data_IF_618810649619
#
_entry.id   IF_618810649619
#
_cell.length_a   1.000
_cell.length_b   1.000
_cell.length_c   1.000
_cell.angle_alpha   90.00
_cell.angle_beta   90.00
_cell.angle_gamma   90.00
#
_symmetry.space_group_name_H-M   'P 1'
#
loop_
_entity.id
_entity.type
_entity.pdbx_description
1 polymer ?
#
# COMPACT_ATOMS: atom_id res chain seq x y z
N UNK A 1 8.88 -15.62 -11.07
CA UNK A 1 8.55 -14.45 -12.31
C UNK A 1 9.77 -14.33 -12.60
N UNK A 2 9.79 -14.05 -14.07
CA UNK A 2 10.98 -13.80 -14.69
C UNK A 2 11.64 -12.51 -15.07
N UNK A 3 12.59 -12.28 -14.59
CA UNK A 3 13.14 -10.47 -14.64
C UNK A 3 12.91 -9.98 -15.79
N UNK A 4 12.61 -10.82 -17.16
CA UNK A 4 12.55 -10.32 -18.14
C UNK A 4 11.44 -8.87 -18.51
N UNK A 5 10.57 -9.20 -17.21
CA UNK A 5 9.27 -7.89 -17.05
C UNK A 5 9.64 -6.74 -16.99
N UNK A 6 10.86 -6.70 -15.89
CA UNK A 6 11.47 -5.78 -15.52
C UNK A 6 11.41 -4.70 -16.49
N UNK A 7 11.08 -3.32 -16.30
CA UNK A 7 11.10 -2.15 -17.05
C UNK A 7 12.08 -1.29 -16.31
N UNK A 8 13.20 -1.26 -16.56
CA UNK A 8 14.15 0.39 -16.23
C UNK A 8 13.75 1.08 -16.58
N UNK A 9 13.16 2.61 -15.96
CA UNK A 9 12.86 3.71 -16.49
C UNK A 9 13.64 4.16 -16.41
N UNK A 10 14.22 4.71 -15.61
CA UNK A 10 15.80 5.51 -15.35
C UNK A 10 16.91 5.32 -14.56
N UNK A 11 17.96 6.21 -14.58
CA UNK A 11 18.95 6.45 -13.83
C UNK A 11 18.90 7.80 -13.02
N UNK A 12 18.78 8.09 -11.54
CA UNK A 12 19.02 9.55 -11.79
C UNK A 12 20.19 9.85 -10.38
N UNK A 13 21.08 10.71 -10.31
CA UNK A 13 21.75 11.08 -9.42
C UNK A 13 23.11 12.40 -9.61
N UNK A 14 23.39 13.24 -8.96
CA UNK A 14 24.97 14.29 -9.41
C UNK A 14 25.79 13.61 -9.29
N UNK A 15 26.35 12.41 -9.97
CA UNK A 15 27.41 11.84 -10.62
C UNK A 15 27.27 10.99 -11.27
N UNK A 16 26.25 10.70 -12.04
CA UNK A 16 25.95 9.98 -13.18
C UNK A 16 26.14 10.67 -14.64
N UNK A 17 27.14 10.03 -15.45
CA UNK A 17 27.83 10.61 -16.66
C UNK A 17 26.87 9.37 -18.02
N UNK A 18 26.69 8.75 -17.45
CA UNK A 18 26.09 7.80 -18.53
C UNK A 18 25.62 6.39 -18.10
N UNK A 19 24.47 5.62 -18.46
CA UNK A 19 24.89 4.08 -18.42
C UNK A 19 24.31 3.14 -19.15
N UNK A 20 24.90 2.27 -18.94
CA UNK A 20 24.72 1.09 -19.93
C UNK A 20 23.82 -0.34 -19.24
N UNK A 21 23.24 -1.14 -19.92
CA UNK A 21 22.66 -2.06 -19.68
C UNK A 21 23.23 -3.31 -20.52
N UNK A 22 23.37 -4.49 -19.51
CA UNK A 22 23.31 -5.46 -20.41
C UNK A 22 22.31 -6.78 -19.55
N UNK A 23 21.75 -7.58 -20.66
CA UNK A 23 21.51 -9.04 -20.51
C UNK A 23 21.91 -9.68 -19.76
N UNK A 24 22.15 -10.67 -18.75
CA UNK A 24 23.54 -11.68 -18.45
C UNK A 24 22.47 -12.65 -17.64
N UNK A 25 22.58 -13.76 -18.13
CA UNK A 25 21.65 -14.94 -17.56
C UNK A 25 20.13 -14.56 -17.06
N UNK A 26 19.69 -14.73 -15.71
CA UNK A 26 18.47 -14.13 -15.15
C UNK A 26 18.58 -12.50 -14.66
N UNK A 27 19.87 -11.99 -14.99
CA UNK A 27 20.07 -10.51 -14.04
C UNK A 27 20.57 -9.73 -15.15
N UNK A 28 19.71 -8.42 -14.81
CA UNK A 28 20.27 -6.93 -15.81
C UNK A 28 20.93 -6.49 -14.91
N UNK A 29 22.50 -6.59 -15.19
CA UNK A 29 23.73 -5.64 -15.14
C UNK A 29 23.70 -4.04 -15.38
N UNK A 30 23.67 -3.20 -14.72
CA UNK A 30 23.37 -1.83 -14.83
C UNK A 30 24.96 -0.88 -14.56
N UNK A 31 25.78 -0.86 -15.82
CA UNK A 31 26.98 -0.38 -15.98
C UNK A 31 26.58 1.25 -15.57
N UNK A 32 26.89 1.79 -14.14
CA UNK A 32 26.68 3.53 -13.87
C UNK A 32 28.36 3.84 -14.21
N UNK A 33 28.80 4.96 -15.36
CA UNK A 33 29.46 5.68 -15.10
C UNK A 33 29.91 6.93 -14.90
N UNK A 34 30.38 7.45 -13.82
CA UNK A 34 30.71 8.72 -13.31
C UNK A 34 31.63 9.45 -13.87
N UNK A 35 31.93 10.68 -13.77
CA UNK A 35 32.67 12.00 -14.76
C UNK A 35 33.89 11.61 -14.52
N UNK A 36 33.89 11.71 -13.04
CA UNK A 36 35.60 11.53 -12.44
C UNK A 36 35.25 10.86 -11.17
N UNK A 37 36.77 10.02 -10.70
CA UNK A 37 36.87 9.48 -9.36
C UNK A 37 36.53 10.03 -8.69
N UNK A 38 35.61 10.11 -7.70
CA UNK A 38 35.30 10.82 -5.86
C UNK A 38 35.48 10.18 -5.03
N UNK A 39 36.52 10.52 -4.13
CA UNK A 39 35.93 9.91 -2.74
C UNK A 39 34.86 10.43 -1.93
N UNK A 40 34.34 9.63 -1.46
CA UNK A 40 32.92 9.43 -1.06
C UNK A 40 31.82 9.22 -0.93
N UNK A 41 30.26 9.87 -0.44
CA UNK A 41 29.11 9.31 -0.94
C UNK A 41 29.13 9.62 -2.37
N UNK A 42 28.43 8.46 -2.70
CA UNK A 42 27.45 8.86 -3.95
C UNK A 42 26.29 8.11 -4.05
N UNK A 43 25.25 9.37 -4.59
CA UNK A 43 24.13 8.85 -4.02
C UNK A 43 23.72 8.56 -5.86
N UNK A 44 23.19 7.31 -6.18
CA UNK A 44 23.07 7.04 -7.52
C UNK A 44 20.85 6.31 -7.01
N UNK A 45 19.96 6.85 -7.95
CA UNK A 45 18.47 6.92 -7.83
C UNK A 45 18.36 5.65 -9.23
N UNK A 46 17.73 4.25 -8.81
CA UNK A 46 17.23 3.66 -10.03
C UNK A 46 15.88 3.15 -9.57
N UNK A 47 15.13 3.57 -10.47
CA UNK A 47 13.49 3.89 -11.40
C UNK A 47 13.06 2.89 -12.28
N UNK A 48 12.57 1.54 -11.65
CA UNK A 48 12.12 0.80 -12.30
C UNK A 48 10.45 0.25 -12.23
N UNK A 49 9.80 -0.33 -13.09
CA UNK A 49 8.33 -0.88 -13.62
C UNK A 49 8.33 -2.24 -13.74
N UNK A 50 7.43 -2.75 -13.11
CA UNK A 50 6.60 -3.99 -13.03
C UNK A 50 5.41 -4.23 -12.81
N UNK A 51 4.79 -4.82 -14.94
CA UNK A 51 3.33 -4.74 -14.78
C UNK A 51 3.06 -6.45 -13.83
N UNK A 52 2.01 -5.99 -12.88
CA UNK A 52 1.72 -7.47 -11.77
C UNK A 52 0.00 -7.97 -12.66
N UNK A 53 0.04 -8.51 -12.76
CA UNK A 53 -1.20 -9.30 -13.31
C UNK A 53 -2.66 -8.79 -12.49
N UNK A 54 -3.47 -8.68 -12.68
CA UNK A 54 -4.77 -8.42 -11.79
C UNK A 54 -4.90 -9.73 -11.04
N UNK A 55 -4.81 -11.01 -11.26
CA UNK A 55 -4.54 -11.92 -10.97
C UNK A 55 -3.49 -12.76 -9.88
N UNK A 56 -2.64 -11.87 -9.42
CA UNK A 56 -1.87 -12.06 -8.98
C UNK A 56 -2.31 -11.93 -7.34
N UNK A 57 -2.06 -12.40 -6.71
CA UNK A 57 -2.39 -12.57 -5.24
C UNK A 57 -1.29 -12.30 -4.01
N UNK A 58 0.37 -12.41 -4.99
CA UNK A 58 1.60 -12.86 -4.18
C UNK A 58 2.18 -12.41 -5.23
N UNK A 59 3.28 -11.33 -4.57
CA UNK A 59 4.29 -10.82 -5.53
C UNK A 59 5.43 -10.45 -5.04
N UNK A 60 6.66 -11.01 -4.95
CA UNK A 60 8.30 -10.92 -4.92
C UNK A 60 8.52 -9.87 -5.54
N UNK A 61 9.00 -8.58 -5.00
CA UNK A 61 9.32 -7.37 -6.00
C UNK A 61 11.38 -7.95 -5.96
N UNK A 62 11.59 -7.39 -7.41
CA UNK A 62 12.98 -7.46 -7.50
C UNK A 62 13.89 -6.18 -6.86
N UNK A 63 14.87 -6.49 -6.69
CA UNK A 63 15.68 -5.20 -5.90
C UNK A 63 16.69 -5.10 -6.61
N UNK A 64 17.14 -4.14 -6.89
CA UNK A 64 18.57 -3.46 -7.26
C UNK A 64 19.59 -3.79 -6.10
N UNK A 65 20.67 -4.56 -6.41
CA UNK A 65 21.72 -4.92 -5.46
C UNK A 65 23.01 -4.20 -6.51
N UNK A 66 24.18 -3.48 -4.99
CA UNK A 66 25.26 -3.63 -6.15
C UNK A 66 26.41 -4.55 -5.91
N UNK A 67 27.27 -4.61 -7.17
CA UNK A 67 28.13 -5.65 -7.18
C UNK A 67 29.21 -5.45 -6.60
N UNK A 68 30.02 -6.51 -6.23
CA UNK A 68 31.26 -6.66 -5.91
C UNK A 68 31.65 -5.35 -4.59
N UNK A 69 30.31 -5.43 -3.56
CA UNK A 69 31.03 -4.89 -2.28
C UNK A 69 30.99 -5.54 -1.20
N UNK A 70 31.40 -5.18 -0.39
CA UNK A 70 31.76 -5.97 1.27
C UNK A 70 30.77 -6.08 1.80
N UNK A 71 29.40 -4.87 1.85
CA UNK A 71 29.11 -4.88 2.85
C UNK A 71 27.75 -4.12 2.46
N UNK A 72 26.38 -4.61 2.22
CA UNK A 72 25.25 -4.02 1.99
C UNK A 72 24.29 -4.16 2.83
N UNK A 73 23.72 -3.02 3.38
CA UNK A 73 22.41 -2.57 3.61
C UNK A 73 20.61 -1.66 3.79
N UNK A 74 19.95 -2.30 4.17
CA UNK A 74 19.04 -0.74 3.33
C UNK A 74 17.96 -0.81 4.15
N UNK A 75 17.01 0.04 3.76
CA UNK A 75 15.74 0.12 4.30
C UNK A 75 14.47 0.32 3.25
N UNK A 76 13.68 -0.66 3.49
CA UNK A 76 12.22 -0.88 2.07
C UNK A 76 11.41 -0.01 2.79
N UNK A 77 10.83 0.57 2.21
CA UNK A 77 9.19 0.94 2.19
C UNK A 77 7.86 0.27 1.48
N UNK A 78 7.30 0.15 2.30
CA UNK A 78 6.30 -0.67 1.19
C UNK A 78 4.25 0.36 1.39
N UNK A 79 4.65 0.85 -0.10
CA UNK A 79 3.30 1.87 -0.05
C UNK A 79 2.09 1.21 -1.28
N UNK A 80 1.22 1.48 -0.93
CA UNK A 80 -0.05 1.01 -1.84
C UNK A 80 -0.90 2.25 -2.02
N UNK A 81 -1.86 2.11 -2.91
CA UNK A 81 -2.77 2.63 -3.56
C UNK A 81 -3.99 2.25 -2.69
N UNK A 82 -5.10 3.47 -2.20
CA UNK A 82 -6.15 3.26 -1.19
C UNK A 82 -6.95 1.84 -2.30
N UNK A 83 -6.59 1.49 -3.57
CA UNK A 83 -7.66 0.52 -3.71
C UNK A 83 -6.71 -0.92 -3.62
N UNK A 84 -5.58 -1.01 -3.48
CA UNK A 84 -5.14 -2.05 -2.76
C UNK A 84 -4.58 -1.92 -1.25
N UNK A 85 -5.38 -3.56 -0.58
CA UNK A 85 -4.61 -3.39 0.72
C UNK A 85 -3.40 -5.13 0.53
N UNK A 86 -2.17 -4.24 0.67
CA UNK A 86 -0.75 -5.19 0.89
C UNK A 86 -0.68 -5.58 1.63
N UNK A 87 -0.52 -7.12 2.23
CA UNK A 87 0.74 -7.65 3.19
C UNK A 87 2.06 -7.72 3.07
N UNK A 88 3.23 -7.31 4.31
CA UNK A 88 4.79 -7.57 3.99
C UNK A 88 4.79 -8.89 4.30
N UNK A 89 4.75 -10.14 4.03
CA UNK A 89 5.31 -11.03 4.98
C UNK A 89 4.09 -12.41 4.08
N UNK A 90 4.04 -13.60 4.65
CA UNK A 90 2.99 -14.66 4.25
C UNK A 90 2.12 -14.58 4.21
N UNK A 91 0.71 -14.24 3.88
CA UNK A 91 -0.60 -14.03 4.54
C UNK A 91 -1.41 -14.95 5.23
N UNK A 92 -0.69 -16.43 4.98
CA UNK A 92 -1.40 -17.73 5.46
C UNK A 92 -0.62 -18.58 5.66
N UNK A 93 1.11 -18.78 5.53
CA UNK A 93 1.92 -19.53 6.25
C UNK A 93 2.31 -19.78 7.60
N UNK A 94 1.82 -20.36 8.36
CA UNK A 94 2.42 -19.81 9.80
C UNK A 94 4.03 -20.64 9.99
N UNK A 95 4.25 -21.58 9.29
CA UNK A 95 5.48 -22.14 8.75
C UNK A 95 6.43 -21.56 8.23
N UNK A 96 6.26 -20.45 7.81
CA UNK A 96 7.50 -19.74 7.21
C UNK A 96 7.65 -18.47 8.17
N UNK A 97 8.67 -18.37 9.00
CA UNK A 97 8.94 -17.47 9.61
C UNK A 97 9.64 -16.19 8.54
N UNK A 98 8.79 -15.05 9.18
CA UNK A 98 9.67 -13.75 8.25
C UNK A 98 10.76 -13.82 7.91
N UNK A 99 11.47 -13.32 6.86
CA UNK A 99 13.15 -13.61 6.99
C UNK A 99 13.46 -12.55 7.91
N UNK A 100 14.50 -13.18 8.72
CA UNK A 100 14.38 -12.86 9.63
C UNK A 100 16.19 -11.88 10.09
N UNK A 101 16.20 -11.65 8.68
CA UNK A 101 16.45 -10.70 7.82
C UNK A 101 15.86 -9.19 7.89
N UNK A 102 14.49 -8.91 7.53
CA UNK A 102 13.88 -7.90 7.74
C UNK A 102 13.01 -7.42 9.06
N UNK A 103 14.01 -6.11 9.41
CA UNK A 103 13.49 -6.01 11.26
C UNK A 103 12.17 -4.58 10.57
N UNK A 104 11.46 -4.17 11.45
CA UNK A 104 10.66 -2.94 11.44
C UNK A 104 11.48 -1.62 12.10
N UNK A 105 11.34 -0.87 10.86
CA UNK A 105 11.79 0.38 11.15
C UNK A 105 11.34 1.72 11.59
N UNK A 106 11.24 2.56 12.29
CA UNK A 106 10.48 3.75 12.69
C UNK A 106 10.83 4.46 11.30
N UNK A 107 9.58 5.16 10.55
CA UNK A 107 9.65 6.07 9.53
C UNK A 107 10.97 7.01 9.59
N UNK A 108 11.19 7.42 10.46
CA UNK A 108 11.79 8.57 10.55
C UNK A 108 14.06 8.25 9.45
N UNK A 109 13.82 6.66 10.09
CA UNK A 109 14.98 6.22 9.12
C UNK A 109 15.17 5.94 7.44
N UNK A 110 13.39 6.89 7.21
CA UNK A 110 13.20 6.44 5.87
C UNK A 110 13.86 7.58 5.40
N UNK A 111 13.86 8.45 6.01
CA UNK A 111 14.81 9.67 5.68
C UNK A 111 15.81 10.29 4.67
N UNK A 112 15.24 9.75 3.43
CA UNK A 112 16.37 9.77 2.35
C UNK A 112 16.43 10.88 1.55
N UNK A 113 17.76 11.98 1.36
CA UNK A 113 17.21 13.06 0.54
C UNK A 113 16.99 12.54 -0.52
N UNK A 114 15.45 13.66 -0.85
CA UNK A 114 14.59 13.72 -1.93
C UNK A 114 13.41 12.62 -1.90
N UNK A 115 13.36 11.56 -0.94
CA UNK A 115 12.68 10.63 -0.82
C UNK A 115 11.25 11.33 0.63
N UNK A 116 9.65 11.33 -0.56
CA UNK A 116 8.98 11.75 0.26
C UNK A 116 7.88 10.68 0.56
N UNK A 117 7.92 9.94 1.73
CA UNK A 117 7.35 9.20 2.64
C UNK A 117 5.85 9.04 1.77
N UNK A 118 4.73 8.46 1.13
CA UNK A 118 3.76 8.23 1.14
C UNK A 118 2.42 8.31 2.37
N UNK A 119 0.93 8.54 1.59
CA UNK A 119 0.54 8.99 3.27
C UNK A 119 -0.24 7.12 2.89
N UNK A 120 -0.23 6.54 2.11
CA UNK A 120 -0.30 4.84 2.17
C UNK A 120 0.50 3.94 2.60
N UNK A 121 1.20 4.56 3.42
CA UNK A 121 2.49 3.52 3.90
C UNK A 121 1.56 1.81 4.26
N UNK A 122 2.41 0.78 4.18
CA UNK A 122 1.83 -0.58 4.84
C UNK A 122 2.74 -0.97 6.02
N UNK A 123 4.44 -0.26 5.73
CA UNK A 123 5.42 -0.85 6.40
C UNK A 123 6.56 -0.26 6.11
N UNK A 124 7.40 -0.32 6.68
CA UNK A 124 9.32 -0.03 6.61
C UNK A 124 10.25 -1.14 7.41
N UNK A 125 10.96 -1.51 7.23
CA UNK A 125 11.74 -2.77 7.19
C UNK A 125 13.55 -2.21 6.54
N UNK A 126 13.97 -2.34 8.23
CA UNK A 126 15.56 -2.18 7.93
C UNK A 126 16.03 -4.01 7.02
N UNK A 127 17.15 -3.91 6.26
CA UNK A 127 17.52 -5.14 5.76
C UNK A 127 19.23 -4.97 5.72
N UNK A 128 19.81 -6.17 6.38
CA UNK A 128 21.06 -6.38 6.03
C UNK A 128 21.64 -7.81 4.84
N UNK A 129 22.58 -7.89 3.86
CA UNK A 129 22.33 -8.62 3.37
C UNK A 129 22.54 -8.07 1.73
N UNK A 130 22.46 -8.82 0.92
CA UNK A 130 22.45 -8.66 -0.79
C UNK A 130 21.04 -8.66 -1.22
N UNK A 131 20.20 -9.48 -0.95
CA UNK A 131 18.74 -9.44 -1.26
C UNK A 131 17.50 -10.00 -0.04
N UNK A 132 17.15 -9.21 0.17
CA UNK A 132 15.92 -9.40 1.52
C UNK A 132 14.93 -10.34 0.07
N UNK A 133 14.27 -11.13 1.21
CA UNK A 133 13.75 -12.06 0.26
C UNK A 133 12.22 -11.36 1.29
N UNK A 134 11.27 -10.71 -0.08
CA UNK A 134 10.18 -9.81 0.58
C UNK A 134 8.87 -10.90 -0.47
N UNK A 135 7.99 -10.75 0.45
CA UNK A 135 6.64 -11.36 -0.29
C UNK A 135 5.98 -10.27 0.41
N UNK A 136 4.63 -10.06 -1.03
CA UNK A 136 4.08 -9.03 -0.89
C UNK A 136 2.50 -9.86 -1.19
N UNK A 137 1.60 -9.86 0.08
CA UNK A 137 0.13 -10.64 -0.29
C UNK A 137 -0.39 -9.27 -0.68
N UNK A 138 -1.24 -9.66 -2.01
CA UNK A 138 -2.21 -8.33 -2.88
C UNK A 138 -3.25 -9.10 -2.87
N UNK A 139 -4.29 -8.41 -2.10
CA UNK A 139 -6.01 -8.03 -2.23
C UNK A 139 -6.15 -6.98 -3.10
N UNK A 140 -7.37 -7.15 -3.63
CA UNK A 140 -8.32 -5.78 -4.13
C UNK A 140 -9.88 -6.25 -4.07
N UNK A 141 -9.54 -5.64 -2.72
CA UNK A 141 -11.32 -4.98 -1.61
C UNK A 141 -12.08 -4.92 -3.22
N UNK A 142 -13.45 -5.38 -3.16
CA UNK A 142 -14.12 -4.83 -3.81
C UNK A 142 -14.75 -3.80 -3.08
N UNK A 143 -14.81 -2.50 -4.59
CA UNK A 143 -15.17 -1.22 -3.37
C UNK A 143 -16.47 -1.54 -3.65
N UNK A 144 -17.21 -1.13 -2.23
CA UNK A 144 -18.35 -1.23 -1.77
C UNK A 144 -19.08 0.37 -2.19
N UNK A 145 -20.09 0.47 -3.17
CA UNK A 145 -20.67 1.49 -3.33
C UNK A 145 -21.10 2.46 -2.02
N UNK A 146 -20.52 3.36 -2.24
CA UNK A 146 -20.77 4.50 -1.10
C UNK A 146 -22.29 4.39 -0.92
N UNK A 147 -23.12 4.13 0.09
CA UNK A 147 -24.42 4.03 0.06
C UNK A 147 -25.00 5.25 -0.67
N UNK A 148 -26.04 5.42 -1.39
CA UNK A 148 -26.61 7.21 -1.61
C UNK A 148 -27.09 7.96 -0.52
N UNK A 149 -27.10 6.69 0.66
CA UNK A 149 -27.66 7.31 1.96
C UNK A 149 -27.15 7.07 3.35
N UNK A 150 -27.14 7.94 3.93
CA UNK A 150 -26.50 8.04 5.34
C UNK A 150 -27.26 8.66 6.32
N UNK A 151 -27.59 7.84 7.34
CA UNK A 151 -28.46 8.53 8.63
C UNK A 151 -27.50 8.40 9.48
N UNK A 152 -26.90 9.96 9.62
CA UNK A 152 -25.91 10.30 10.44
C UNK A 152 -26.16 10.48 12.26
N UNK A 153 -27.86 10.51 12.03
CA UNK A 153 -28.57 10.63 13.60
C UNK A 153 -29.67 9.98 13.76
N UNK A 154 -30.28 9.20 14.32
CA UNK A 154 -31.51 8.88 14.72
C UNK A 154 -31.93 9.17 16.30
N UNK A 155 -33.08 9.72 16.37
CA UNK A 155 -33.54 10.05 17.69
C UNK A 155 -34.51 9.80 17.85
N UNK A 156 -35.63 8.90 18.64
CA UNK A 156 -37.15 8.34 18.74
C UNK A 156 -37.48 8.78 20.10
N UNK A 157 -38.44 9.53 20.07
CA UNK A 157 -39.00 9.85 21.84
C UNK A 157 -40.40 9.36 21.93
N UNK A 158 -40.81 8.27 22.61
CA UNK A 158 -42.13 7.46 22.78
C UNK A 158 -42.77 8.28 23.77
N UNK A 159 -44.19 7.98 24.11
CA UNK A 159 -44.84 8.74 24.75
C UNK A 159 -46.11 7.28 24.64
N UNK A 160 -46.10 6.90 26.39
CA UNK A 160 -47.49 5.54 26.45
C UNK A 160 -48.35 6.23 27.38
N UNK A 161 -49.16 6.14 26.97
CA UNK A 161 -50.47 6.86 27.97
C UNK A 161 -51.05 5.84 28.91
N UNK A 162 -51.47 6.17 29.97
CA UNK A 162 -52.28 5.18 31.34
C UNK A 162 -53.42 4.36 30.49
N UNK A 163 -54.36 5.19 29.12
CA UNK A 163 -55.07 4.20 28.25
C UNK A 163 -54.27 3.30 27.18
N UNK A 164 -53.02 3.03 27.46
CA UNK A 164 -52.41 1.97 26.62
C UNK A 164 -51.93 2.46 24.86
N UNK A 165 -52.04 4.16 24.70
CA UNK A 165 -51.86 4.80 23.16
C UNK A 165 -50.85 4.83 23.43
N UNK A 166 -49.21 4.13 22.67
CA UNK A 166 -48.42 4.52 22.85
C UNK A 166 -47.81 5.38 21.20
N UNK A 167 -47.44 6.25 21.29
CA UNK A 167 -47.06 7.49 20.16
C UNK A 167 -45.59 7.54 20.21
N UNK A 168 -45.09 8.07 18.98
CA UNK A 168 -43.70 8.16 18.92
C UNK A 168 -42.99 9.13 17.80
N UNK A 169 -42.28 9.64 18.02
CA UNK A 169 -41.92 10.90 17.34
C UNK A 169 -40.59 10.48 17.20
N UNK A 170 -40.10 10.43 15.23
CA UNK A 170 -38.83 9.99 14.98
C UNK A 170 -38.33 11.24 14.15
N UNK A 171 -36.77 11.60 14.60
CA UNK A 171 -36.50 12.37 13.97
C UNK A 171 -34.97 11.75 13.29
N UNK A 172 -34.48 11.86 11.83
CA UNK A 172 -33.48 11.57 11.15
C UNK A 172 -32.90 12.38 10.54
N UNK A 173 -31.37 12.74 10.97
CA UNK A 173 -30.77 13.24 10.50
C UNK A 173 -30.11 12.08 8.90
N UNK A 174 -29.82 12.95 7.64
CA UNK A 174 -29.90 12.15 6.95
C UNK A 174 -28.68 12.97 5.71
N UNK A 175 -27.61 12.21 5.91
CA UNK A 175 -26.83 12.89 4.51
C UNK A 175 -27.41 11.77 3.37
N UNK A 176 -28.07 12.38 1.86
CA UNK A 176 -28.92 11.83 0.94
C UNK A 176 -28.30 12.62 -0.26
N UNK A 177 -27.90 11.58 -1.31
CA UNK A 177 -27.90 11.92 -2.63
C UNK A 177 -29.55 11.62 -3.38
N UNK A 178 -30.13 11.03 -2.38
CA UNK A 178 -31.88 10.22 -3.22
C UNK A 178 -32.60 11.11 -3.30
N UNK A 179 -33.45 11.67 -4.40
CA UNK A 179 -34.41 12.23 -4.95
C UNK A 179 -35.71 11.94 -3.69
N UNK A 180 -36.08 10.58 -2.72
CA UNK A 180 -36.61 9.85 -2.31
C UNK A 180 -36.20 9.17 -0.87
N UNK A 181 -36.87 8.84 0.01
CA UNK A 181 -36.51 8.44 1.16
C UNK A 181 -38.06 7.48 1.51
N UNK A 182 -37.67 6.39 1.67
CA UNK A 182 -38.63 5.38 2.04
C UNK A 182 -38.77 5.19 4.02
N UNK A 183 -39.93 5.35 4.66
CA UNK A 183 -39.38 4.88 6.15
C UNK A 183 -40.69 3.76 5.84
N UNK A 184 -40.15 2.50 6.97
CA UNK A 184 -41.13 1.08 7.11
C UNK A 184 -41.51 1.96 8.75
N UNK A 185 -43.36 1.70 8.72
CA UNK A 185 -43.50 1.88 9.91
C UNK A 185 -44.33 0.49 10.71
N UNK A 186 -44.19 0.11 11.23
CA UNK A 186 -44.81 -1.11 12.02
C UNK A 186 -46.06 -1.13 11.43
N UNK A 187 -46.45 -2.69 11.10
CA UNK A 187 -47.80 -2.57 10.41
C UNK A 187 -49.21 -2.06 10.85
N UNK A 188 -49.09 -1.91 12.36
CA UNK A 188 -50.25 -1.16 12.83
C UNK A 188 -50.31 0.35 13.43
N UNK A 189 -48.99 0.72 12.57
CA UNK A 189 -48.89 2.39 13.33
C UNK A 189 -49.91 3.27 12.09
N UNK A 190 -50.30 4.16 12.56
CA UNK A 190 -50.65 5.21 11.60
C UNK A 190 -49.89 6.31 11.84
N UNK A 191 -49.58 7.08 10.41
CA UNK A 191 -49.15 8.26 10.75
C UNK A 191 -50.08 9.56 11.09
N UNK A 192 -50.09 10.84 11.79
CA UNK A 192 -51.01 11.89 12.13
C UNK A 192 -49.73 13.15 11.95
#
# INVERSE_FOLDING_TARGET
>A
SSPADLNVVGFAGTVVKQFSSIEADEHRICTVTRDKPTAGVAVIGVDFEQVIQESETEYSPAFATAENVVYQSGVLSVESSPELAIKVGDADNTDLEPDSRLKPVDVGELVVNGYSVGKHRVGAYGYTGTEPNVRLAISRPTLFSVPSTLIQRSEIVSFVSRHGVYQSVARFEILTKASYIQVALPGQASLW
#
